data_IF_424344211594
#
_entry.id   IF_424344211594
#
_cell.length_a   1.000
_cell.length_b   1.000
_cell.length_c   1.000
_cell.angle_alpha   90.00
_cell.angle_beta   90.00
_cell.angle_gamma   90.00
#
_symmetry.space_group_name_H-M   'P 1'
#
loop_
_entity.id
_entity.type
_entity.pdbx_description
1 polymer ?
#
# COMPACT_ATOMS: atom_id res chain seq x y z
N UNK A 1 -42.27 31.84 61.83
CA UNK A 1 -40.78 32.15 61.36
C UNK A 1 -40.30 30.56 61.57
N UNK A 2 -39.53 30.01 59.99
CA UNK A 2 -39.38 28.88 59.53
C UNK A 2 -37.90 28.89 59.01
N UNK A 3 -37.11 28.36 59.56
CA UNK A 3 -35.37 27.96 59.32
C UNK A 3 -35.73 26.89 58.49
N UNK A 4 -35.54 27.03 57.00
CA UNK A 4 -35.27 25.91 55.74
C UNK A 4 -33.14 26.00 56.63
N UNK A 5 -33.01 25.09 56.47
CA UNK A 5 -31.97 24.19 56.01
C UNK A 5 -31.88 23.50 55.03
N UNK A 6 -30.75 24.34 54.09
CA UNK A 6 -30.37 23.46 52.92
C UNK A 6 -28.99 22.85 52.93
N UNK A 7 -29.17 21.86 52.64
CA UNK A 7 -28.08 20.82 52.69
C UNK A 7 -27.44 20.59 51.58
N UNK A 8 -26.22 21.07 51.68
CA UNK A 8 -25.38 21.28 50.13
C UNK A 8 -24.64 19.47 50.29
N UNK A 9 -25.03 18.61 48.86
CA UNK A 9 -24.54 17.77 48.99
C UNK A 9 -23.25 17.58 47.95
N UNK A 10 -21.92 17.69 48.01
CA UNK A 10 -20.99 17.55 47.06
C UNK A 10 -20.68 16.46 46.56
N UNK A 11 -21.24 16.28 45.21
CA UNK A 11 -20.66 14.73 44.79
C UNK A 11 -19.38 15.10 44.22
N UNK A 12 -18.34 14.73 44.80
CA UNK A 12 -16.99 14.13 43.86
C UNK A 12 -17.14 13.32 42.84
N UNK A 13 -17.29 13.83 41.42
CA UNK A 13 -17.16 12.90 40.75
C UNK A 13 -15.86 12.85 39.71
N UNK A 14 -15.30 12.19 39.90
CA UNK A 14 -14.19 11.77 39.46
C UNK A 14 -14.32 11.04 37.67
N UNK A 15 -14.15 12.15 36.89
CA UNK A 15 -14.31 11.91 35.27
C UNK A 15 -12.98 11.60 34.63
N UNK A 16 -12.91 10.33 35.30
CA UNK A 16 -12.02 9.43 34.97
C UNK A 16 -11.97 9.76 32.69
N UNK A 17 -11.30 10.44 32.49
CA UNK A 17 -11.41 10.85 30.81
C UNK A 17 -10.47 9.60 30.13
N UNK A 18 -10.47 8.56 30.13
CA UNK A 18 -10.25 7.86 28.57
C UNK A 18 -10.08 8.28 28.03
N UNK A 19 -8.36 8.85 27.42
CA UNK A 19 -7.90 9.15 26.10
C UNK A 19 -7.18 8.02 25.92
N UNK A 20 -8.29 7.21 25.01
CA UNK A 20 -7.47 6.20 23.72
C UNK A 20 -6.43 6.90 23.41
N UNK A 21 -5.57 6.78 23.83
CA UNK A 21 -4.16 6.89 22.92
C UNK A 21 -3.69 5.83 21.92
N UNK A 22 -4.53 6.90 20.45
CA UNK A 22 -3.86 5.63 19.66
C UNK A 22 -2.70 5.61 19.07
N UNK A 23 -1.81 3.97 19.91
CA UNK A 23 -0.61 4.29 19.01
C UNK A 23 -0.46 4.36 18.06
N UNK A 24 0.01 4.99 17.02
CA UNK A 24 0.61 4.74 15.87
C UNK A 24 1.92 4.54 16.00
N UNK A 25 1.46 3.57 15.15
CA UNK A 25 3.13 2.47 14.87
C UNK A 25 3.81 3.67 14.05
N UNK A 26 4.80 3.19 14.27
CA UNK A 26 5.79 4.05 13.40
C UNK A 26 5.69 3.21 11.97
N UNK A 27 5.02 4.44 11.25
CA UNK A 27 4.89 4.18 9.58
C UNK A 27 6.76 4.37 9.27
N UNK A 28 6.78 2.76 8.99
CA UNK A 28 8.46 2.92 8.23
C UNK A 28 8.41 3.26 7.09
N UNK A 29 8.64 4.40 6.44
CA UNK A 29 8.87 4.84 5.51
C UNK A 29 9.73 3.91 5.07
N UNK A 30 9.00 2.80 3.44
CA UNK A 30 10.16 2.44 2.78
C UNK A 30 10.71 3.24 1.90
N UNK A 31 11.76 2.87 1.94
CA UNK A 31 13.21 3.87 1.03
C UNK A 31 13.17 3.00 -0.65
N UNK A 32 13.24 3.79 -1.54
CA UNK A 32 13.40 3.14 -2.87
C UNK A 32 15.33 2.95 -2.77
N UNK A 33 15.55 1.40 -3.22
CA UNK A 33 16.81 0.78 -3.23
C UNK A 33 17.46 1.20 -4.78
N UNK A 34 16.61 1.78 -5.82
CA UNK A 34 17.07 2.21 -6.83
C UNK A 34 15.93 3.60 -7.64
N UNK A 35 16.53 4.48 -7.61
CA UNK A 35 15.90 5.43 -8.20
C UNK A 35 16.28 6.10 -9.85
N UNK A 36 15.74 5.61 -10.41
CA UNK A 36 16.11 6.31 -12.11
C UNK A 36 14.96 7.63 -12.72
N UNK A 37 15.71 8.97 -12.43
CA UNK A 37 14.90 9.80 -13.43
C UNK A 37 14.98 9.76 -14.92
N UNK A 38 14.03 9.49 -15.55
CA UNK A 38 13.54 9.56 -17.02
C UNK A 38 13.77 10.73 -17.64
N UNK A 39 13.03 11.08 -18.95
CA UNK A 39 13.09 12.39 -19.67
C UNK A 39 12.53 13.53 -19.24
N UNK A 40 12.13 13.41 -17.41
CA UNK A 40 11.45 14.49 -16.96
C UNK A 40 9.76 14.32 -16.82
N UNK A 41 9.39 13.37 -17.26
CA UNK A 41 7.88 12.99 -17.20
C UNK A 41 7.42 12.33 -16.12
N UNK A 42 8.77 11.45 -15.66
CA UNK A 42 8.09 10.32 -14.49
C UNK A 42 9.70 9.52 -13.77
N UNK A 43 9.44 9.48 -12.88
CA UNK A 43 10.94 8.83 -11.85
C UNK A 43 9.91 6.77 -11.92
N UNK A 44 11.13 6.33 -11.90
CA UNK A 44 11.09 5.17 -12.03
C UNK A 44 11.70 4.30 -10.48
N UNK A 45 11.67 4.16 -9.66
CA UNK A 45 11.79 3.59 -8.06
C UNK A 45 11.29 2.25 -8.29
N UNK A 46 12.45 1.44 -6.95
CA UNK A 46 12.43 0.53 -6.97
C UNK A 46 12.43 -0.04 -5.33
N UNK A 47 11.22 -1.16 -5.03
CA UNK A 47 11.17 -1.35 -3.68
C UNK A 47 11.74 -2.99 -3.14
N UNK A 48 12.30 -3.25 -2.18
CA UNK A 48 12.18 -4.41 -1.52
C UNK A 48 11.04 -4.29 0.05
N UNK A 49 9.87 -5.08 0.28
CA UNK A 49 9.43 -5.51 1.46
C UNK A 49 8.84 -6.51 2.09
N UNK A 50 9.02 -6.69 2.84
CA UNK A 50 8.29 -7.63 3.64
C UNK A 50 6.79 -8.51 4.07
N UNK A 51 6.45 -9.25 3.36
CA UNK A 51 5.04 -9.95 3.26
C UNK A 51 5.20 -11.64 3.64
N UNK A 52 4.84 -11.58 4.88
CA UNK A 52 4.83 -13.00 5.73
C UNK A 52 6.09 -13.73 5.61
N UNK A 53 6.92 -12.60 5.48
CA UNK A 53 8.55 -13.46 5.90
C UNK A 53 8.94 -13.43 4.77
N UNK A 54 9.02 -13.07 3.69
CA UNK A 54 9.45 -13.15 1.99
C UNK A 54 9.71 -11.62 1.60
N UNK A 55 10.48 -11.55 1.12
CA UNK A 55 10.55 -10.33 -0.05
C UNK A 55 10.10 -10.33 -1.13
N UNK A 56 9.64 -9.30 -0.77
CA UNK A 56 8.86 -8.90 -2.44
C UNK A 56 9.32 -7.71 -2.50
N UNK A 57 9.38 -7.89 -4.07
CA UNK A 57 9.98 -7.13 -5.17
C UNK A 57 8.76 -5.78 -6.11
N UNK A 58 8.92 -4.67 -5.53
CA UNK A 58 8.17 -3.83 -6.51
C UNK A 58 8.64 -2.33 -7.31
N UNK A 59 7.99 -2.46 -8.32
CA UNK A 59 8.53 -1.17 -9.08
C UNK A 59 7.34 -0.26 -9.39
N UNK A 60 7.84 1.31 -8.77
CA UNK A 60 7.09 2.40 -8.97
C UNK A 60 7.20 3.15 -10.57
N UNK A 61 6.45 3.90 -10.84
CA UNK A 61 6.53 4.80 -12.15
C UNK A 61 5.73 6.22 -11.66
N UNK A 62 6.73 6.91 -10.96
CA UNK A 62 5.91 8.26 -10.51
C UNK A 62 6.30 9.32 -11.46
N UNK A 63 4.84 9.96 -11.11
CA UNK A 63 5.46 11.45 -12.02
C UNK A 63 6.31 12.32 -11.31
N UNK A 64 6.77 13.24 -12.25
CA UNK A 64 7.46 14.36 -12.12
C UNK A 64 7.14 15.69 -11.66
N UNK A 65 6.04 15.60 -10.93
CA UNK A 65 5.27 16.90 -10.22
C UNK A 65 5.53 16.97 -8.88
N UNK A 66 5.05 17.99 -8.56
CA UNK A 66 5.09 18.71 -7.15
C UNK A 66 3.70 18.29 -6.10
N UNK A 67 3.84 17.56 -4.92
CA UNK A 67 2.77 17.36 -4.45
C UNK A 67 2.72 15.71 -4.24
N UNK A 68 1.45 15.18 -3.73
CA UNK A 68 1.27 13.87 -4.12
C UNK A 68 0.11 13.68 -4.99
N UNK A 69 0.04 12.33 -5.51
CA UNK A 69 -0.79 11.82 -6.60
C UNK A 69 -1.48 10.90 -6.73
N UNK A 70 -2.25 10.69 -7.16
CA UNK A 70 -3.10 9.63 -7.05
C UNK A 70 -1.98 8.15 -7.40
N UNK A 71 -2.43 7.06 -6.86
CA UNK A 71 -1.65 5.98 -6.49
C UNK A 71 -2.43 4.58 -7.38
N UNK A 72 -1.98 4.37 -8.31
CA UNK A 72 -3.08 3.10 -8.46
C UNK A 72 -1.30 1.88 -8.16
N UNK A 73 -2.13 0.85 -7.31
CA UNK A 73 -1.43 -0.80 -7.34
C UNK A 73 -1.64 -1.35 -8.36
N UNK A 74 -1.26 -2.25 -8.63
CA UNK A 74 -1.29 -2.90 -10.07
C UNK A 74 -0.53 -4.15 -9.68
N UNK A 75 -1.10 -5.02 -9.54
CA UNK A 75 -1.45 -6.64 -10.02
C UNK A 75 -1.27 -7.51 -11.53
N UNK A 76 0.02 -8.15 -11.41
CA UNK A 76 0.54 -9.20 -12.97
C UNK A 76 -0.68 -10.36 -12.54
N UNK A 77 -0.54 -11.17 -13.96
CA UNK A 77 -1.29 -12.20 -14.07
C UNK A 77 -0.39 -13.37 -13.58
N UNK A 78 -1.03 -14.53 -13.65
CA UNK A 78 -0.17 -16.03 -13.46
C UNK A 78 1.10 -15.48 -14.42
N UNK A 79 2.05 -16.20 -13.72
CA UNK A 79 3.29 -16.00 -14.00
C UNK A 79 4.09 -15.36 -14.92
N UNK A 80 3.77 -13.63 -14.69
CA UNK A 80 3.94 -12.46 -15.28
C UNK A 80 4.71 -11.81 -13.81
N UNK A 81 4.87 -10.68 -14.09
CA UNK A 81 6.11 -9.61 -13.01
C UNK A 81 5.72 -8.69 -13.35
N UNK A 82 6.56 -7.54 -12.91
CA UNK A 82 6.40 -6.02 -12.84
C UNK A 82 6.50 -5.43 -14.18
N UNK A 83 7.28 -5.68 -15.23
CA UNK A 83 7.23 -5.68 -16.10
C UNK A 83 6.10 -5.60 -17.04
N UNK A 84 5.13 -6.41 -16.56
CA UNK A 84 3.71 -6.77 -17.07
C UNK A 84 2.66 -5.56 -17.64
N UNK A 85 2.49 -5.47 -18.55
CA UNK A 85 1.71 -4.51 -19.27
C UNK A 85 2.42 -3.10 -18.54
N UNK A 86 3.52 -2.49 -18.67
CA UNK A 86 4.84 -2.04 -18.76
C UNK A 86 4.05 -0.18 -19.19
N UNK A 87 3.54 -0.22 -20.72
CA UNK A 87 3.18 0.60 -21.38
C UNK A 87 2.31 1.29 -20.76
N UNK A 88 1.15 0.32 -20.19
CA UNK A 88 0.33 0.72 -19.36
C UNK A 88 0.59 1.98 -18.29
N UNK A 89 1.63 1.49 -17.14
CA UNK A 89 1.83 1.41 -16.05
C UNK A 89 2.51 3.16 -16.75
N UNK A 90 3.10 3.34 -17.52
CA UNK A 90 4.15 4.43 -17.76
C UNK A 90 3.27 5.75 -18.50
N UNK A 91 2.15 4.47 -19.52
CA UNK A 91 1.47 5.73 -19.55
C UNK A 91 0.07 6.27 -18.60
N UNK A 92 -0.32 5.47 -17.64
CA UNK A 92 -0.79 6.49 -16.45
C UNK A 92 -0.06 7.33 -15.81
N UNK A 93 1.56 7.09 -15.39
CA UNK A 93 2.56 8.27 -14.63
C UNK A 93 1.99 9.30 -15.68
N UNK A 94 2.88 8.61 -16.98
CA UNK A 94 2.90 10.30 -18.10
C UNK A 94 1.47 11.41 -17.74
N UNK A 95 0.28 10.51 -17.04
CA UNK A 95 -1.30 11.47 -16.99
C UNK A 95 -1.33 11.69 -15.84
N UNK A 96 -0.09 11.47 -14.85
CA UNK A 96 0.03 12.20 -13.69
C UNK A 96 -0.22 11.08 -12.03
N UNK A 97 -0.77 10.24 -12.78
CA UNK A 97 -1.39 8.72 -11.53
C UNK A 97 -0.04 8.06 -11.69
N UNK A 98 0.56 8.05 -9.81
CA UNK A 98 1.94 7.05 -9.68
C UNK A 98 0.99 5.53 -10.18
N UNK A 99 1.91 4.62 -10.48
CA UNK A 99 1.98 3.46 -10.50
C UNK A 99 2.40 2.46 -9.30
N UNK A 100 1.91 1.62 -8.72
CA UNK A 100 3.08 0.89 -7.56
C UNK A 100 3.09 -0.83 -7.94
N UNK A 101 3.46 -1.20 -8.74
CA UNK A 101 3.71 -2.65 -9.17
C UNK A 101 4.65 -3.87 -8.71
N UNK A 102 3.62 -4.91 -7.56
CA UNK A 102 4.48 -5.68 -7.35
C UNK A 102 4.24 -7.09 -7.96
N UNK A 103 5.57 -7.73 -7.86
CA UNK A 103 5.78 -9.19 -8.00
C UNK A 103 5.50 -10.09 -7.36
N UNK A 104 4.44 -10.78 -7.30
CA UNK A 104 3.95 -11.82 -6.46
C UNK A 104 5.16 -12.89 -6.00
N UNK A 105 4.84 -13.19 -4.68
CA UNK A 105 5.79 -14.56 -3.71
C UNK A 105 5.47 -15.45 -4.49
N UNK A 106 6.94 -15.94 -5.36
CA UNK A 106 6.61 -17.37 -5.88
C UNK A 106 5.56 -17.09 -7.53
N UNK A 107 4.99 -15.51 -7.86
CA UNK A 107 4.34 -15.75 -8.93
C UNK A 107 4.60 -15.70 -10.14
N UNK A 108 5.74 -15.30 -10.72
CA UNK A 108 6.60 -15.16 -11.45
C UNK A 108 7.22 -16.47 -12.28
N UNK A 109 7.18 -16.62 -13.48
CA UNK A 109 7.66 -17.31 -14.47
C UNK A 109 8.78 -17.17 -14.97
N UNK A 110 9.74 -16.19 -14.19
CA UNK A 110 10.87 -15.62 -15.07
C UNK A 110 11.72 -16.59 -14.77
N UNK A 111 13.21 -16.63 -14.78
CA UNK A 111 13.89 -17.53 -14.61
C UNK A 111 14.85 -16.68 -13.91
N UNK A 112 14.74 -15.32 -13.55
CA UNK A 112 15.17 -14.44 -12.36
C UNK A 112 13.89 -13.97 -11.91
N UNK A 113 13.30 -14.17 -10.85
CA UNK A 113 11.96 -14.03 -10.25
C UNK A 113 12.99 -12.49 -9.16
N UNK A 114 12.42 -11.96 -9.25
CA UNK A 114 13.02 -10.49 -8.03
C UNK A 114 12.28 -10.95 -6.83
N UNK A 115 10.89 -11.04 -6.96
CA UNK A 115 10.41 -11.60 -5.37
C UNK A 115 10.59 -13.14 -5.16
N UNK A 116 10.95 -13.19 -3.31
CA UNK A 116 11.20 -14.71 -2.93
C UNK A 116 9.71 -15.19 -3.42
N UNK A 117 10.02 -16.83 -2.86
CA UNK A 117 9.18 -18.05 -3.17
C UNK A 117 8.88 -18.71 -3.94
N UNK A 118 8.19 -19.79 -4.17
CA UNK A 118 8.18 -20.72 -5.11
C UNK A 118 6.66 -20.71 -5.41
N UNK A 119 6.43 -20.71 -6.80
CA UNK A 119 5.60 -21.17 -7.66
C UNK A 119 4.70 -22.60 -6.76
N UNK A 120 5.00 -23.45 -6.40
CA UNK A 120 4.35 -24.32 -5.65
C UNK A 120 3.82 -23.72 -4.29
N UNK A 121 4.12 -23.14 -3.73
CA UNK A 121 3.59 -22.32 -2.44
C UNK A 121 2.82 -21.32 -2.33
N UNK A 122 2.74 -20.95 -3.77
CA UNK A 122 1.62 -19.66 -3.91
C UNK A 122 0.52 -19.85 -4.27
N UNK A 123 -0.58 -19.21 -4.19
CA UNK A 123 -1.97 -19.24 -4.19
C UNK A 123 -2.70 -18.07 -4.44
N UNK A 124 -3.83 -17.65 -4.66
CA UNK A 124 -4.94 -16.65 -4.74
C UNK A 124 -4.95 -15.87 -3.21
N UNK A 125 -4.49 -16.56 -2.01
CA UNK A 125 -5.03 -16.34 -0.94
C UNK A 125 -3.20 -15.45 -0.31
N UNK A 126 -2.43 -15.76 -1.28
CA UNK A 126 -1.14 -15.45 -0.70
C UNK A 126 -1.20 -14.33 -1.80
N UNK A 127 -1.34 -14.07 -2.30
CA UNK A 127 -1.34 -13.33 -3.52
C UNK A 127 -1.92 -11.97 -2.86
N UNK A 128 -3.69 -12.17 -2.44
CA UNK A 128 -4.18 -11.28 -1.53
C UNK A 128 -3.63 -10.41 -0.66
N UNK A 129 -2.40 -11.61 0.23
CA UNK A 129 -2.17 -11.36 1.59
C UNK A 129 -0.99 -9.88 1.10
N UNK A 130 0.15 -10.52 -0.29
CA UNK A 130 1.15 -9.56 -0.96
C UNK A 130 0.51 -8.08 -1.00
N UNK A 131 -0.49 -8.41 -1.44
CA UNK A 131 -1.45 -6.94 -2.05
C UNK A 131 -1.76 -5.53 -1.60
N UNK A 132 -2.50 -6.37 -0.13
CA UNK A 132 -2.80 -6.06 1.25
C UNK A 132 -1.98 -5.23 1.95
N UNK A 133 -0.44 -6.23 1.98
CA UNK A 133 0.84 -5.31 2.42
C UNK A 133 1.24 -4.31 1.50
N UNK A 134 1.12 -4.02 -0.13
CA UNK A 134 1.58 -3.30 -0.71
C UNK A 134 0.91 -2.36 -0.68
N UNK A 135 -0.10 -2.44 -0.40
CA UNK A 135 -1.58 -1.22 -0.17
C UNK A 135 -0.93 -0.09 0.72
N UNK A 136 -0.68 -1.27 2.10
CA UNK A 136 -0.41 -0.76 3.75
C UNK A 136 0.63 -0.10 3.30
N UNK A 137 1.71 -0.44 2.79
CA UNK A 137 3.18 0.23 2.40
C UNK A 137 3.36 1.45 1.38
N UNK A 138 2.32 1.29 -0.06
CA UNK A 138 2.64 2.21 -1.09
C UNK A 138 1.61 2.96 -0.45
N UNK A 139 0.45 3.22 0.13
CA UNK A 139 -0.30 4.41 1.02
C UNK A 139 0.17 5.58 1.60
N UNK A 140 1.20 4.95 2.37
CA UNK A 140 2.34 5.55 3.22
C UNK A 140 3.90 6.45 2.39
N UNK A 141 3.26 6.36 1.07
CA UNK A 141 4.65 6.67 0.11
C UNK A 141 4.62 8.24 0.39
N UNK A 142 5.83 8.58 0.05
CA UNK A 142 5.90 9.99 0.15
C UNK A 142 5.08 10.87 -1.00
N UNK A 143 5.15 10.60 -2.31
CA UNK A 143 4.19 10.79 -3.44
C UNK A 143 2.87 10.57 -3.41
N UNK A 144 2.71 9.64 -2.47
CA UNK A 144 1.04 9.10 -2.63
C UNK A 144 -0.15 9.45 -2.37
N UNK A 145 -1.04 10.16 -2.25
CA UNK A 145 -2.24 10.49 -2.37
C UNK A 145 -2.86 9.68 -1.24
N UNK A 146 -3.32 9.55 -0.10
CA UNK A 146 -3.60 8.44 0.24
C UNK A 146 -5.26 8.15 0.16
N UNK A 147 -5.73 9.43 0.12
CA UNK A 147 -7.45 9.13 -0.47
C UNK A 147 -7.88 9.22 -2.00
N UNK A 148 -6.48 8.50 -2.87
CA UNK A 148 -6.59 8.45 -3.71
C UNK A 148 -6.16 7.10 -4.37
N UNK A 149 -6.13 6.20 -3.43
CA UNK A 149 -5.61 4.68 -3.94
C UNK A 149 -6.63 3.40 -4.31
N UNK A 150 -5.71 3.74 -5.83
CA UNK A 150 -6.88 2.28 -6.78
C UNK A 150 -6.02 1.49 -6.73
N UNK A 151 -7.01 0.28 -7.56
CA UNK A 151 -6.18 -0.62 -7.64
C UNK A 151 -6.69 -1.38 -8.83
N UNK A 152 -5.52 -1.84 -9.16
CA UNK A 152 -5.79 -2.53 -11.36
C UNK A 152 -4.88 -3.67 -11.36
N UNK A 153 -5.66 -4.86 -12.27
CA UNK A 153 -4.86 -6.15 -11.60
C UNK A 153 -5.38 -6.86 -13.37
N UNK A 154 -4.43 -7.74 -13.88
CA UNK A 154 -4.67 -8.21 -15.22
C UNK A 154 -4.53 -9.75 -15.09
N UNK A 155 -5.47 -10.54 -15.28
CA UNK A 155 -5.80 -11.62 -15.46
C UNK A 155 -6.46 -12.57 -13.80
N UNK A 156 -5.00 -13.49 -13.47
CA UNK A 156 -5.11 -13.79 -11.79
C UNK A 156 -5.14 -12.81 -11.21
N UNK A 157 -4.63 -11.24 -11.41
CA UNK A 157 -3.98 -10.10 -10.81
C UNK A 157 -5.58 -9.21 -10.41
N UNK A 158 -6.38 -9.49 -11.38
CA UNK A 158 -7.42 -9.01 -11.23
C UNK A 158 -8.47 -9.60 -10.85
N UNK A 159 -8.52 -10.52 -10.01
CA UNK A 159 -9.23 -11.92 -9.54
C UNK A 159 -8.88 -11.41 -8.46
N UNK A 160 -7.64 -11.60 -7.95
CA UNK A 160 -6.67 -10.87 -6.68
C UNK A 160 -6.85 -9.52 -5.97
N UNK A 161 -7.39 -8.31 -7.22
CA UNK A 161 -7.49 -7.13 -6.80
C UNK A 161 -9.22 -7.36 -6.90
N UNK A 162 -10.04 -8.08 -7.02
CA UNK A 162 -10.97 -8.01 -6.95
C UNK A 162 -11.70 -8.21 -5.09
N UNK A 163 -10.84 -9.39 -5.04
CA UNK A 163 -11.25 -9.98 -3.80
C UNK A 163 -10.04 -9.51 -2.43
N UNK A 164 -9.29 -8.60 -3.00
CA UNK A 164 -8.86 -7.58 -2.01
C UNK A 164 -9.66 -5.96 -1.39
N UNK A 165 -10.23 -5.94 -2.82
CA UNK A 165 -11.05 -4.99 -2.51
C UNK A 165 -12.33 -5.04 -1.80
N UNK A 166 -12.62 -6.43 -1.56
CA UNK A 166 -14.38 -6.00 -0.50
C UNK A 166 -14.07 -6.47 0.73
N UNK A 167 -12.63 -6.58 1.56
CA UNK A 167 -12.21 -6.06 2.57
C UNK A 167 -11.85 -5.49 2.67
#
# INVERSE_FOLDING_TARGET
>A
MGISVALLLAACGTTTTNQATTAQTPQTTLAPHVEVKTDGTYTVKEYDFDSNGKDIYARAFVPDVEGRVPLVIFSHGLGANVEHEEEVQKALAKAGIAVFSLEFAGGSSSSSPMSEGLTTEMSVLTEVQNLKDAIRIASGLEYADPQKIYLMGSSQGGLVTALTAEE
#
